data_IF_943946235616
#
_entry.id   IF_943946235616
#
_cell.length_a   1.000
_cell.length_b   1.000
_cell.length_c   1.000
_cell.angle_alpha   90.00
_cell.angle_beta   90.00
_cell.angle_gamma   90.00
#
_symmetry.space_group_name_H-M   'P 1'
#
loop_
_entity.id
_entity.type
_entity.pdbx_description
1 polymer ?
#
# COMPACT_ATOMS: atom_id res chain seq x y z
N UNK A 1 4.53 -9.60 -4.03
CA UNK A 1 3.94 -8.75 -4.70
C UNK A 1 4.96 -7.62 -5.32
N UNK A 2 4.67 -7.42 -6.20
CA UNK A 2 5.69 -6.23 -7.15
C UNK A 2 4.69 -5.06 -7.81
N UNK A 3 5.58 -3.89 -7.50
CA UNK A 3 4.67 -2.48 -8.11
C UNK A 3 4.27 -2.89 -9.53
N UNK A 4 5.26 -3.79 -10.31
CA UNK A 4 4.87 -4.30 -11.77
C UNK A 4 3.61 -5.06 -12.29
N UNK A 5 3.45 -5.56 -11.45
CA UNK A 5 2.79 -6.39 -11.43
C UNK A 5 1.02 -5.88 -11.12
N UNK A 6 0.86 -5.01 -9.77
CA UNK A 6 0.20 -4.21 -9.35
C UNK A 6 -0.71 -3.21 -10.63
N UNK A 7 0.65 -2.53 -11.23
CA UNK A 7 0.65 -1.32 -12.71
C UNK A 7 -0.23 -2.37 -13.81
N UNK A 8 0.16 -3.23 -14.07
CA UNK A 8 -0.83 -4.46 -14.95
C UNK A 8 -2.19 -4.76 -14.63
N UNK A 9 -2.16 -4.76 -13.13
CA UNK A 9 -3.82 -5.03 -12.56
C UNK A 9 -4.34 -3.97 -12.29
N UNK A 10 -3.72 -2.17 -13.00
CA UNK A 10 -4.03 -1.32 -12.17
C UNK A 10 -4.95 -0.81 -10.88
N UNK A 11 -4.25 -1.51 -10.17
CA UNK A 11 -4.34 -1.36 -8.32
C UNK A 11 -3.43 -0.13 -7.84
N UNK A 12 -4.20 0.67 -7.58
CA UNK A 12 -3.02 1.32 -6.47
C UNK A 12 -3.07 0.94 -5.42
N UNK A 13 -1.82 1.40 -4.48
CA UNK A 13 -1.07 0.56 -3.04
C UNK A 13 -0.69 1.57 -2.29
N UNK A 14 0.19 0.95 -1.38
CA UNK A 14 0.50 1.60 -0.07
C UNK A 14 1.75 0.65 -0.19
N UNK A 15 3.05 1.24 0.04
CA UNK A 15 4.49 0.69 0.45
C UNK A 15 4.33 0.92 1.72
N UNK A 16 4.62 -0.28 3.01
CA UNK A 16 4.26 -0.08 4.35
C UNK A 16 5.91 -0.18 4.49
N UNK A 17 6.47 0.24 5.87
CA UNK A 17 7.71 0.43 6.46
C UNK A 17 7.37 0.31 8.14
N UNK A 18 8.05 -0.66 9.22
CA UNK A 18 8.31 -0.40 9.99
C UNK A 18 9.25 0.32 10.59
N UNK A 19 9.33 1.53 11.19
CA UNK A 19 10.50 2.31 11.18
C UNK A 19 10.16 2.94 12.88
N UNK A 20 11.05 3.06 13.77
CA UNK A 20 10.94 3.72 14.80
C UNK A 20 9.57 3.38 15.66
N UNK A 21 9.21 2.11 16.24
CA UNK A 21 8.38 1.78 16.39
C UNK A 21 6.56 2.48 15.89
N UNK A 22 6.68 2.80 14.58
CA UNK A 22 5.80 3.15 14.02
C UNK A 22 5.72 2.95 12.45
N UNK A 23 4.20 2.67 12.07
CA UNK A 23 4.01 1.37 10.66
C UNK A 23 4.01 3.13 9.86
N UNK A 24 4.75 3.79 9.08
CA UNK A 24 4.80 4.00 7.95
C UNK A 24 3.89 3.46 6.97
N UNK A 25 3.33 4.20 6.18
CA UNK A 25 2.78 4.27 5.04
C UNK A 25 2.48 5.32 3.73
N UNK A 26 3.22 4.77 2.37
CA UNK A 26 3.30 5.44 1.25
C UNK A 26 2.32 5.50 0.40
N UNK A 27 1.67 6.53 -0.05
CA UNK A 27 0.43 5.75 -1.20
C UNK A 27 0.90 6.53 -2.61
N UNK A 28 0.41 5.14 -3.16
CA UNK A 28 1.14 5.26 -4.93
C UNK A 28 0.18 4.54 -5.79
N UNK A 29 0.35 5.45 -6.44
CA UNK A 29 -0.63 4.91 -7.84
C UNK A 29 -0.44 3.74 -8.56
N UNK A 30 -1.09 3.58 -8.83
CA UNK A 30 -1.10 1.59 -10.08
C UNK A 30 0.34 2.21 -10.94
N UNK A 31 0.09 3.41 -11.49
CA UNK A 31 1.58 4.36 -12.34
C UNK A 31 2.89 3.76 -12.09
N UNK A 32 3.12 3.73 -10.92
CA UNK A 32 3.97 3.68 -9.96
C UNK A 32 5.01 4.79 -8.78
N UNK A 33 4.11 6.01 -9.02
CA UNK A 33 4.14 7.09 -8.94
C UNK A 33 3.63 7.33 -7.27
N UNK A 34 4.63 7.91 -6.03
CA UNK A 34 3.74 8.59 -4.73
C UNK A 34 2.56 9.19 -5.07
N UNK A 35 1.39 9.51 -4.48
CA UNK A 35 0.49 9.81 -4.81
C UNK A 35 0.46 11.52 -3.74
N UNK A 36 0.03 11.95 -3.87
CA UNK A 36 -0.08 12.89 -2.84
C UNK A 36 -0.93 13.10 -1.32
N UNK A 37 -1.34 13.86 -0.57
CA UNK A 37 -1.53 14.11 0.90
C UNK A 37 -3.64 13.87 0.07
N UNK A 38 -3.96 14.36 -0.85
CA UNK A 38 -5.22 14.35 -1.23
C UNK A 38 -5.30 13.21 -1.83
N UNK A 39 -4.63 11.60 -1.99
CA UNK A 39 -4.62 10.72 -2.63
C UNK A 39 -4.86 11.12 -4.15
N UNK A 40 -4.45 12.02 -4.69
CA UNK A 40 -4.16 12.78 -6.15
C UNK A 40 -3.16 12.15 -6.91
N UNK A 41 -3.16 11.69 -8.39
CA UNK A 41 -2.09 11.28 -9.17
C UNK A 41 -1.97 12.14 -9.95
N UNK A 42 -1.23 13.19 -10.14
CA UNK A 42 -1.03 14.03 -11.01
C UNK A 42 -0.81 13.60 -12.71
N UNK A 43 0.33 12.57 -12.29
CA UNK A 43 0.62 11.87 -13.99
C UNK A 43 -0.66 11.10 -14.45
N UNK A 44 -1.61 10.87 -13.76
CA UNK A 44 -3.14 10.23 -13.91
C UNK A 44 -3.47 10.97 -14.25
N UNK A 45 -3.94 12.14 -13.96
CA UNK A 45 -5.02 13.27 -13.54
C UNK A 45 -5.99 12.61 -12.77
N UNK A 46 -6.30 11.70 -11.69
CA UNK A 46 -7.52 10.81 -11.24
C UNK A 46 -6.97 10.54 -9.52
N UNK A 47 -7.74 10.46 -9.06
CA UNK A 47 -8.52 10.06 -7.24
C UNK A 47 -8.18 8.52 -7.14
N UNK A 48 -6.89 8.35 -6.39
CA UNK A 48 -6.41 6.71 -6.05
C UNK A 48 -7.49 6.36 -5.26
N UNK A 49 -7.34 5.19 -4.77
CA UNK A 49 -7.56 4.44 -3.88
C UNK A 49 -6.97 3.28 -3.95
N UNK A 50 -5.82 3.21 -2.22
CA UNK A 50 -5.05 1.97 -2.12
C UNK A 50 -5.51 1.25 -1.34
N UNK A 51 -6.14 0.18 -1.56
CA UNK A 51 -6.47 -1.24 -1.13
C UNK A 51 -5.19 -2.73 -0.98
N UNK A 52 -4.34 -2.71 -1.44
CA UNK A 52 -3.08 -3.13 -1.80
C UNK A 52 -1.66 -2.42 -0.69
N UNK A 53 -1.65 -3.10 0.35
CA UNK A 53 -0.46 -2.77 1.18
C UNK A 53 0.77 -3.84 1.27
N UNK A 54 2.43 -3.14 0.40
CA UNK A 54 3.45 -3.82 -0.03
C UNK A 54 4.43 -3.53 0.79
N UNK A 55 4.47 -4.80 2.37
CA UNK A 55 5.19 -4.57 3.42
C UNK A 55 6.76 -5.21 3.50
N UNK A 56 7.46 -3.95 3.40
CA UNK A 56 8.65 -4.03 3.80
C UNK A 56 9.24 -5.06 4.30
N UNK A 57 9.25 -5.89 4.53
CA UNK A 57 10.02 -6.86 5.62
C UNK A 57 9.39 -7.70 6.51
N UNK A 58 9.64 -8.92 6.47
CA UNK A 58 8.35 -9.94 7.82
C UNK A 58 8.17 -9.14 8.89
N UNK A 59 8.13 -7.95 9.70
CA UNK A 59 7.82 -7.61 10.69
C UNK A 59 6.93 -6.44 10.49
N UNK A 60 7.16 -5.51 9.26
CA UNK A 60 5.90 -4.68 9.07
C UNK A 60 4.99 -5.72 8.52
N UNK A 61 4.81 -6.62 7.65
CA UNK A 61 3.99 -7.74 6.79
C UNK A 61 2.99 -7.95 8.32
N UNK A 62 3.45 -8.67 9.45
CA UNK A 62 3.38 -9.13 10.74
C UNK A 62 2.21 -8.24 11.56
N UNK A 63 2.96 -6.84 11.26
CA UNK A 63 2.11 -5.55 12.11
C UNK A 63 0.83 -4.93 11.44
N UNK A 64 0.58 -5.07 10.19
CA UNK A 64 -0.01 -4.54 9.43
C UNK A 64 -1.24 -5.78 9.43
N UNK A 65 -1.01 -6.91 9.18
CA UNK A 65 -1.89 -8.40 9.15
C UNK A 65 -2.99 -8.44 10.74
N UNK A 66 -2.10 -8.20 11.55
CA UNK A 66 -2.66 -7.40 12.85
C UNK A 66 -3.78 -5.88 12.73
N UNK A 67 -3.36 -5.02 12.35
CA UNK A 67 -4.47 -3.69 12.30
C UNK A 67 -5.19 -4.39 11.11
N UNK A 68 -5.29 -5.31 9.97
CA UNK A 68 -6.39 -5.58 8.80
C UNK A 68 -7.27 -6.84 10.18
N UNK A 69 -7.12 -7.40 10.51
CA UNK A 69 -7.88 -8.27 11.26
C UNK A 69 -8.45 -8.15 12.63
N UNK A 70 -8.11 -6.75 12.75
CA UNK A 70 -8.61 -6.39 14.40
C UNK A 70 -9.52 -5.29 14.07
N UNK A 71 -9.62 -4.81 13.09
CA UNK A 71 -10.79 -3.75 12.09
C UNK A 71 -11.70 -4.59 11.00
N UNK A 72 -12.81 -4.60 11.37
CA UNK A 72 -13.84 -4.77 10.02
C UNK A 72 -14.08 -4.18 9.01
N UNK A 73 -14.05 -2.99 9.42
CA UNK A 73 -13.60 -1.54 8.17
C UNK A 73 -12.39 -1.81 7.36
N UNK A 74 -11.57 -2.74 7.77
CA UNK A 74 -10.34 -2.58 6.50
C UNK A 74 -10.69 -4.51 5.97
N UNK A 75 -11.43 -5.00 6.11
CA UNK A 75 -11.92 -5.91 5.27
C UNK A 75 -11.35 -6.52 4.03
N UNK A 76 -11.38 -5.04 2.94
CA UNK A 76 -10.98 -4.69 1.30
C UNK A 76 -9.59 -4.74 1.44
N UNK A 77 -8.99 -4.52 2.75
CA UNK A 77 -7.08 -4.40 2.37
C UNK A 77 -6.82 -5.49 1.89
N UNK A 78 -5.74 -5.92 1.51
CA UNK A 78 -4.69 -6.92 1.14
C UNK A 78 -3.18 -6.93 1.26
N UNK A 79 -2.97 -7.18 2.46
CA UNK A 79 -1.15 -7.10 2.66
C UNK A 79 -0.47 -8.43 1.89
N UNK A 80 0.92 -7.86 1.34
CA UNK A 80 1.75 -8.72 0.43
C UNK A 80 3.13 -8.48 1.20
N UNK A 81 3.93 -9.44 0.98
CA UNK A 81 5.37 -8.97 1.00
C UNK A 81 5.77 -7.95 -0.23
N UNK A 82 6.48 -6.53 -0.09
CA UNK A 82 7.26 -6.27 -1.00
C UNK A 82 8.32 -7.17 -1.57
N UNK A 83 8.05 -7.50 -2.93
CA UNK A 83 9.26 -8.22 -3.70
C UNK A 83 9.85 -7.49 -4.78
N UNK A 84 11.16 -6.77 -4.99
CA UNK A 84 12.05 -5.89 -5.56
C UNK A 84 12.27 -6.84 -6.86
#
# INVERSE_FOLDING_TARGET
>A
MTPEALKVQQRDYFVAEWVEEQLAMTPHCFCGRQVNEDYFCDACGRQCTCQVILCRGPQTLRVVEMFLHGNPDFKNFQAFPYED
#
